data_IF_739991331286
#
_entry.id   IF_739991331286
#
_cell.length_a   1.000
_cell.length_b   1.000
_cell.length_c   1.000
_cell.angle_alpha   90.00
_cell.angle_beta   90.00
_cell.angle_gamma   90.00
#
_symmetry.space_group_name_H-M   'P 1'
#
loop_
_entity.id
_entity.type
_entity.pdbx_description
1 polymer ?
#
# COMPACT_ATOMS: atom_id res chain seq x y z
N UNK A 1 -1.66 -14.21 4.81
CA UNK A 1 -3.34 -13.13 4.91
C UNK A 1 -3.42 -12.78 3.32
N UNK A 2 -4.83 -12.85 3.43
CA UNK A 2 -5.34 -12.46 1.61
C UNK A 2 -5.48 -10.80 2.46
N UNK A 3 -5.58 -10.18 0.83
CA UNK A 3 -5.53 -8.77 1.05
C UNK A 3 -6.53 -8.10 -0.39
N UNK A 4 -7.51 -7.63 0.34
CA UNK A 4 -9.15 -7.60 -0.60
C UNK A 4 -8.43 -6.69 -1.73
N UNK A 5 -8.81 -5.95 -2.84
CA UNK A 5 -8.91 -5.43 -3.53
C UNK A 5 -10.38 -4.17 -3.90
N UNK A 6 -10.31 -2.97 -3.50
CA UNK A 6 -11.49 -2.45 -4.05
C UNK A 6 -11.26 -1.25 -4.91
N UNK A 7 -12.06 -1.07 -6.05
CA UNK A 7 -11.79 -0.60 -7.13
C UNK A 7 -11.88 1.58 -6.85
N UNK A 8 -11.43 2.04 -7.65
CA UNK A 8 -11.62 3.86 -7.13
C UNK A 8 -12.53 4.11 -6.95
N UNK A 9 -13.43 4.90 -5.97
CA UNK A 9 -14.37 4.64 -5.87
C UNK A 9 -14.69 6.27 -4.79
N UNK A 10 -15.14 6.73 -4.58
CA UNK A 10 -15.70 7.88 -3.58
C UNK A 10 -16.49 7.36 -2.47
N UNK A 11 -16.17 7.49 -1.31
CA UNK A 11 -16.66 7.45 0.43
C UNK A 11 -15.24 5.77 0.64
N UNK A 12 -15.94 5.68 1.66
CA UNK A 12 -14.95 4.45 2.05
C UNK A 12 -15.54 2.95 1.69
N UNK A 13 -14.55 2.26 2.03
CA UNK A 13 -14.91 0.35 1.75
C UNK A 13 -16.19 0.47 2.64
N UNK A 14 -17.35 -0.33 2.20
CA UNK A 14 -18.87 -0.96 3.30
C UNK A 14 -18.21 -1.95 4.69
N UNK A 15 -17.52 -2.80 4.00
CA UNK A 15 -17.32 -4.19 5.12
C UNK A 15 -16.14 -4.71 4.43
N UNK A 16 -15.73 -5.61 5.14
CA UNK A 16 -14.02 -6.58 4.91
C UNK A 16 -14.66 -7.89 5.22
N UNK A 17 -14.56 -8.40 4.18
CA UNK A 17 -14.21 -10.18 4.60
C UNK A 17 -13.13 -10.99 5.30
N UNK A 18 -11.95 -9.43 4.77
CA UNK A 18 -10.46 -10.26 5.17
C UNK A 18 -9.96 -8.94 5.79
N UNK A 19 -8.85 -9.42 6.32
CA UNK A 19 -8.09 -8.59 7.71
C UNK A 19 -8.42 -6.85 7.15
N UNK A 20 -7.64 -6.94 6.00
CA UNK A 20 -7.20 -5.72 5.55
C UNK A 20 -7.47 -5.49 3.96
N UNK A 21 -8.03 -4.55 3.10
CA UNK A 21 -7.96 -3.85 1.62
C UNK A 21 -7.28 -3.14 1.78
N UNK A 22 -7.42 -2.85 0.27
CA UNK A 22 -6.40 -1.70 -0.69
C UNK A 22 -7.74 -1.43 -1.54
N UNK A 23 -8.13 0.16 -1.40
CA UNK A 23 -8.52 0.69 -2.41
C UNK A 23 -7.85 0.92 -3.07
N UNK A 24 -8.13 0.97 -4.77
CA UNK A 24 -7.19 1.66 -5.52
C UNK A 24 -7.65 3.55 -5.76
N UNK A 25 -6.61 3.64 -5.83
CA UNK A 25 -6.43 5.67 -6.13
C UNK A 25 -6.10 6.16 -7.29
N UNK A 26 -7.27 6.75 -8.60
CA UNK A 26 -7.20 7.25 -9.38
C UNK A 26 -6.80 8.35 -9.65
N UNK A 27 -5.97 8.81 -8.79
CA UNK A 27 -5.07 10.08 -8.49
C UNK A 27 -3.81 10.08 -9.20
N UNK A 28 -3.86 10.51 -10.38
CA UNK A 28 -2.62 10.52 -11.81
C UNK A 28 -2.11 12.01 -11.44
N UNK A 29 -1.42 12.28 -10.36
CA UNK A 29 -0.47 13.43 -10.58
C UNK A 29 0.75 13.10 -10.87
N UNK A 30 0.53 12.87 -12.10
CA UNK A 30 1.76 13.62 -13.49
C UNK A 30 3.10 12.35 -13.37
N UNK A 31 2.67 11.27 -12.97
CA UNK A 31 4.00 10.48 -13.31
C UNK A 31 3.70 9.19 -12.88
N UNK A 32 2.83 8.54 -12.01
CA UNK A 32 3.18 7.15 -11.62
C UNK A 32 1.40 6.82 -10.72
N UNK A 33 0.80 6.15 -11.10
CA UNK A 33 -0.61 5.06 -10.49
C UNK A 33 0.35 3.92 -9.61
N UNK A 34 0.65 4.70 -8.41
CA UNK A 34 1.14 3.73 -7.40
C UNK A 34 0.33 3.77 -6.24
N UNK A 35 -0.71 4.59 -6.31
CA UNK A 35 -1.50 5.14 -4.73
C UNK A 35 -2.46 4.37 -4.62
N UNK A 36 -2.50 3.87 -3.22
CA UNK A 36 -3.80 2.69 -2.35
C UNK A 36 -4.09 2.97 -1.35
N UNK A 37 -5.22 3.05 -0.59
CA UNK A 37 -5.61 3.53 0.53
C UNK A 37 -5.84 1.91 1.61
N UNK A 38 -4.76 2.17 2.53
CA UNK A 38 -4.95 0.90 3.13
C UNK A 38 -6.29 0.70 4.21
N UNK A 39 -6.99 -0.55 4.24
CA UNK A 39 -7.81 -0.32 4.86
C UNK A 39 -7.35 -1.89 5.85
N UNK A 40 -7.89 -1.45 7.40
CA UNK A 40 -8.02 -2.62 8.57
C UNK A 40 -9.66 -2.68 8.98
N UNK A 41 -9.94 -3.63 9.18
CA UNK A 41 -11.34 -4.94 9.12
C UNK A 41 -11.42 -4.82 10.92
N UNK A 42 -12.42 -4.38 11.39
CA UNK A 42 -12.66 -4.14 12.64
C UNK A 42 -13.27 -5.22 13.25
N UNK A 43 -13.13 -5.50 14.35
CA UNK A 43 -13.68 -6.89 15.31
C UNK A 43 -15.13 -6.93 15.16
N UNK A 44 -16.12 -5.76 15.23
CA UNK A 44 -16.94 -5.89 14.88
C UNK A 44 -17.80 -6.12 13.94
N UNK A 45 -18.30 -7.12 13.26
CA UNK A 45 -19.08 -7.90 12.46
C UNK A 45 -19.92 -6.88 11.52
N UNK A 46 -19.75 -6.44 10.50
CA UNK A 46 -20.31 -5.83 9.39
C UNK A 46 -19.60 -3.94 9.62
N UNK A 47 -19.01 -3.34 10.54
CA UNK A 47 -18.60 -2.20 11.21
C UNK A 47 -17.99 -1.80 10.08
N UNK A 48 -18.06 -0.45 9.70
CA UNK A 48 -17.22 0.01 8.55
C UNK A 48 -15.54 -0.16 9.37
N UNK A 49 -14.72 -0.29 7.67
CA UNK A 49 -13.49 -0.32 8.22
C UNK A 49 -12.43 0.40 8.35
N UNK A 50 -11.51 1.11 9.61
CA UNK A 50 -10.49 1.17 9.49
C UNK A 50 -9.35 2.09 8.75
N UNK A 51 -9.68 3.08 8.43
CA UNK A 51 -8.40 3.94 7.38
C UNK A 51 -7.36 3.90 8.10
N UNK A 52 -6.33 2.70 7.91
CA UNK A 52 -4.69 3.09 7.81
C UNK A 52 -4.50 4.30 7.75
N UNK A 53 -4.50 4.02 6.08
CA UNK A 53 -4.12 5.64 5.38
C UNK A 53 -3.28 5.00 3.97
N UNK A 54 -2.81 6.61 3.30
CA UNK A 54 -2.27 6.38 1.92
C UNK A 54 -0.87 5.35 1.91
N UNK A 55 -1.07 4.26 0.96
CA UNK A 55 0.80 3.66 0.54
C UNK A 55 0.95 3.53 -0.96
N UNK A 56 1.91 3.87 -1.08
CA UNK A 56 2.39 3.54 -2.66
C UNK A 56 2.96 2.60 -2.86
N UNK A 57 2.83 1.61 -3.90
CA UNK A 57 3.10 0.52 -4.39
C UNK A 57 3.66 0.29 -5.63
N UNK A 58 4.87 -0.27 -5.88
CA UNK A 58 5.56 0.39 -7.32
C UNK A 58 6.05 -1.09 -7.66
N UNK A 59 5.75 -1.41 -8.90
CA UNK A 59 6.40 -2.48 -9.42
C UNK A 59 7.98 -2.00 -10.35
N UNK A 60 8.26 -3.44 -10.31
CA UNK A 60 9.64 -2.77 -11.57
C UNK A 60 9.31 -3.12 -12.46
N UNK A 61 9.99 -1.92 -13.41
CA UNK A 61 9.94 -1.42 -14.46
C UNK A 61 8.39 -0.65 -14.63
N UNK A 62 7.60 -0.48 -13.97
CA UNK A 62 6.50 0.60 -14.26
C UNK A 62 6.77 1.62 -14.63
N UNK A 63 6.38 2.31 -15.45
CA UNK A 63 6.31 3.42 -16.32
C UNK A 63 5.46 4.55 -16.26
N UNK A 64 5.97 5.89 -16.44
CA UNK A 64 4.09 7.10 -16.28
C UNK A 64 3.03 6.27 -17.02
N UNK A 65 3.16 5.42 -18.05
CA UNK A 65 1.81 5.41 -18.76
C UNK A 65 1.47 3.93 -18.71
N UNK A 66 1.59 3.30 -17.29
CA UNK A 66 1.41 1.98 -16.93
C UNK A 66 -0.14 2.67 -15.71
N UNK A 67 -1.25 1.65 -15.69
CA UNK A 67 -2.18 1.82 -15.05
C UNK A 67 -2.01 1.38 -13.54
N UNK A 68 -2.95 1.30 -12.56
CA UNK A 68 -2.87 0.63 -11.53
C UNK A 68 -2.38 -0.55 -11.81
N UNK A 69 -1.43 -1.15 -10.86
CA UNK A 69 -0.88 -2.34 -11.39
C UNK A 69 -1.18 -3.81 -10.51
N UNK A 70 -1.97 -3.27 -9.24
CA UNK A 70 -2.65 -4.12 -8.46
C UNK A 70 -3.84 -4.66 -8.72
N UNK A 71 -4.69 -5.22 -9.56
CA UNK A 71 -5.66 -5.43 -9.87
C UNK A 71 -6.92 -6.27 -9.18
N UNK A 72 -6.14 -7.47 -8.12
CA UNK A 72 -6.77 -8.58 -7.79
C UNK A 72 -6.59 -8.94 -6.52
N UNK A 73 -7.08 -9.53 -5.51
CA UNK A 73 -7.08 -10.07 -4.57
C UNK A 73 -5.58 -10.82 -4.01
N UNK A 74 -4.73 -10.65 -3.60
CA UNK A 74 -3.39 -11.22 -3.07
C UNK A 74 -3.04 -11.76 -2.00
N UNK A 75 -2.41 -12.64 -2.02
CA UNK A 75 -1.90 -13.23 -0.20
C UNK A 75 -0.57 -12.59 0.13
N UNK A 76 0.49 -12.14 -1.04
CA UNK A 76 1.35 -11.53 -0.66
C UNK A 76 1.89 -10.68 -1.90
N UNK A 77 2.09 -9.41 -2.16
CA UNK A 77 2.86 -8.90 -3.52
C UNK A 77 4.00 -10.06 -3.64
N UNK A 78 4.36 -9.98 -5.28
CA UNK A 78 5.40 -10.79 -5.88
C UNK A 78 6.74 -9.89 -5.47
N UNK A 79 7.83 -10.54 -5.81
CA UNK A 79 8.84 -10.12 -5.80
C UNK A 79 9.04 -8.30 -6.60
N UNK A 80 8.36 -8.44 -7.98
CA UNK A 80 8.59 -7.62 -8.65
C UNK A 80 7.86 -6.03 -8.16
N UNK A 81 7.51 -6.22 -6.80
CA UNK A 81 6.71 -5.07 -6.21
C UNK A 81 7.36 -4.43 -4.51
N UNK A 82 7.29 -3.35 -4.71
CA UNK A 82 7.76 -2.60 -2.89
C UNK A 82 6.47 -1.80 -2.87
N UNK A 83 6.74 -1.28 -1.16
CA UNK A 83 5.70 -0.36 -1.15
C UNK A 83 6.27 0.23 0.00
N UNK A 84 6.01 1.82 0.34
CA UNK A 84 6.55 2.77 1.14
C UNK A 84 4.70 3.43 1.48
N UNK A 85 4.42 3.45 3.16
CA UNK A 85 3.92 4.54 3.79
C UNK A 85 3.45 5.97 3.58
N UNK A 86 2.75 6.48 2.73
CA UNK A 86 3.33 8.19 2.47
C UNK A 86 2.92 9.47 3.39
N UNK A 87 3.14 8.92 4.96
CA UNK A 87 2.75 9.35 6.01
C UNK A 87 3.36 8.94 7.21
N UNK A 88 4.23 9.38 8.26
CA UNK A 88 4.77 9.21 9.57
C UNK A 88 3.05 8.46 10.03
N UNK A 89 1.69 9.16 10.10
CA UNK A 89 0.46 9.03 10.67
C UNK A 89 0.14 7.39 10.16
N UNK A 90 0.58 7.13 9.16
CA UNK A 90 0.36 5.63 8.48
C UNK A 90 1.25 4.66 9.40
N UNK A 91 1.85 4.89 9.90
CA UNK A 91 2.86 3.89 10.89
C UNK A 91 2.81 3.89 12.01
N UNK A 92 2.16 5.50 12.18
CA UNK A 92 1.60 5.21 13.82
C UNK A 92 0.63 4.56 14.26
N UNK A 93 -0.55 4.86 12.87
CA UNK A 93 -2.08 3.55 12.93
C UNK A 93 -1.36 2.29 12.65
N UNK A 94 -0.16 1.98 12.14
CA UNK A 94 0.23 0.29 12.03
C UNK A 94 0.67 0.35 13.56
N UNK A 95 1.20 1.31 14.32
CA UNK A 95 1.93 0.56 15.55
C UNK A 95 0.49 1.05 16.91
N UNK A 96 -0.59 1.17 16.05
CA UNK A 96 -1.81 1.28 17.27
C UNK A 96 -2.37 -0.18 17.21
N UNK A 97 -2.31 -1.28 16.35
CA UNK A 97 -2.77 -2.25 15.96
C UNK A 97 -1.80 -3.70 16.61
N UNK A 98 -2.32 -5.04 16.45
CA UNK A 98 -1.57 -5.68 17.07
C UNK A 98 -0.37 -6.34 16.59
N UNK A 99 1.14 -6.25 16.68
CA UNK A 99 2.28 -6.54 16.47
C UNK A 99 2.85 -7.70 15.58
N UNK A 100 1.90 -8.70 15.46
CA UNK A 100 2.11 -9.51 14.79
C UNK A 100 0.95 -9.56 13.77
N UNK A 101 0.07 -8.71 13.72
CA UNK A 101 -0.93 -8.08 12.62
C UNK A 101 -0.17 -6.84 11.26
N UNK A 102 0.52 -6.35 12.22
CA UNK A 102 1.40 -5.21 11.92
C UNK A 102 2.70 -5.60 11.02
N UNK A 103 3.15 -6.72 11.49
CA UNK A 103 4.23 -7.29 10.98
C UNK A 103 3.86 -8.12 9.79
N UNK A 104 2.96 -8.77 9.75
CA UNK A 104 2.56 -9.75 8.55
C UNK A 104 1.74 -8.19 7.58
N UNK A 105 1.16 -7.38 8.10
CA UNK A 105 0.59 -6.48 6.39
C UNK A 105 1.73 -5.79 5.88
N UNK A 106 2.97 -5.45 7.22
CA UNK A 106 4.17 -4.81 6.26
C UNK A 106 5.10 -5.79 5.37
N UNK A 107 5.24 -7.09 5.60
CA UNK A 107 5.95 -8.45 4.94
C UNK A 107 5.21 -8.21 3.83
N UNK A 108 3.43 -8.65 3.74
CA UNK A 108 2.95 -8.86 2.52
C UNK A 108 2.30 -7.38 1.74
N UNK A 109 2.68 -6.64 2.12
CA UNK A 109 2.60 -5.52 1.00
C UNK A 109 4.71 -4.88 0.24
N UNK A 110 5.12 -6.06 1.45
CA UNK A 110 6.84 -5.25 0.89
C UNK A 110 7.12 -3.85 1.39
N UNK A 111 7.32 -3.37 2.29
CA UNK A 111 6.94 -2.25 2.62
C UNK A 111 8.75 -2.22 3.12
N UNK A 112 9.30 -1.24 2.07
CA UNK A 112 10.36 -0.85 2.20
C UNK A 112 11.27 -0.32 3.37
N UNK A 113 10.66 0.45 4.21
CA UNK A 113 10.98 0.67 5.60
C UNK A 113 10.86 -0.36 6.81
N UNK A 114 10.53 -0.99 6.30
CA UNK A 114 10.08 -1.96 7.58
C UNK A 114 11.22 -3.31 7.00
N UNK A 115 11.71 -3.35 5.84
CA UNK A 115 12.62 -4.36 4.97
C UNK A 115 13.42 -3.40 4.13
N UNK A 116 14.64 -3.12 4.61
CA UNK A 116 15.42 -2.16 3.86
C UNK A 116 16.60 -2.77 2.90
N UNK A 117 16.46 -4.20 3.03
CA UNK A 117 17.45 -4.76 2.18
C UNK A 117 16.17 -4.65 1.02
N UNK A 118 14.98 -4.41 0.73
CA UNK A 118 14.14 -3.93 -0.68
C UNK A 118 14.70 -3.36 -1.68
N UNK A 119 15.20 -2.10 -0.49
CA UNK A 119 15.83 -0.53 -0.95
C UNK A 119 16.78 -0.71 -2.54
N UNK A 120 17.83 -1.50 -2.41
CA UNK A 120 18.67 -1.60 -3.34
C UNK A 120 17.76 -2.29 -4.97
N UNK A 121 17.00 -2.97 -4.41
CA UNK A 121 16.19 -3.90 -5.75
C UNK A 121 15.49 -2.77 -6.12
N UNK A 122 14.85 -1.81 -6.15
CA UNK A 122 14.19 -1.41 -6.70
C UNK A 122 14.29 0.37 -6.89
N UNK A 123 15.81 1.03 -6.04
CA UNK A 123 16.30 1.94 -5.86
C UNK A 123 16.42 3.25 -7.35
N UNK A 124 16.52 2.45 -8.51
CA UNK A 124 17.16 2.52 -9.69
C UNK A 124 15.57 2.58 -10.80
N UNK A 125 14.58 2.37 -9.79
CA UNK A 125 13.35 2.34 -11.03
C UNK A 125 12.71 4.16 -10.88
N UNK A 126 12.41 4.61 -12.19
CA UNK A 126 12.28 6.14 -11.78
C UNK A 126 11.18 6.09 -11.31
N UNK A 127 10.12 5.26 -10.76
CA UNK A 127 9.00 5.58 -9.72
C UNK A 127 9.36 5.75 -7.95
N UNK A 128 10.59 5.53 -8.33
CA UNK A 128 10.97 5.63 -6.54
C UNK A 128 11.24 7.03 -6.29
N UNK A 129 11.99 7.80 -6.78
CA UNK A 129 12.15 8.99 -6.30
C UNK A 129 11.13 9.74 -6.85
N UNK A 130 10.47 9.52 -8.03
CA UNK A 130 9.54 10.53 -8.56
C UNK A 130 8.18 10.06 -8.43
N UNK A 131 7.75 8.86 -7.42
CA UNK A 131 6.48 8.71 -6.50
C UNK A 131 6.53 7.86 -5.28
N UNK A 132 7.34 6.92 -5.17
CA UNK A 132 7.72 6.37 -3.23
C UNK A 132 7.92 7.83 -2.76
N UNK A 133 9.01 8.50 -3.08
CA UNK A 133 10.03 9.08 -2.08
C UNK A 133 9.38 10.69 -2.42
N UNK A 134 8.87 10.91 -3.87
CA UNK A 134 9.10 12.27 -4.08
C UNK A 134 8.45 13.56 -3.04
N UNK A 135 7.99 13.08 -1.91
CA UNK A 135 7.51 14.33 -1.03
C UNK A 135 8.85 13.96 0.25
N UNK A 136 9.42 12.93 0.46
CA UNK A 136 10.56 12.67 1.39
C UNK A 136 11.53 12.02 1.01
N UNK A 137 12.51 12.38 -0.06
CA UNK A 137 13.55 11.86 -0.59
C UNK A 137 14.61 11.56 0.23
N UNK A 138 14.87 11.77 1.41
CA UNK A 138 15.53 10.99 2.26
C UNK A 138 14.61 9.82 3.27
N UNK A 139 14.45 8.61 2.79
CA UNK A 139 13.76 8.18 3.61
C UNK A 139 15.49 7.36 4.77
#
# INVERSE_FOLDING_TARGET
MVVSIFPPKRGGVPSLDTPFALQQDNWNDFSFQTLYHLYRRQAESGATPTLIGPVKILRRGQTKVDDIQIQQPFERLGDQFCSVGASLDYYQRLNDIPPAERDDILSVLRDVVAAPELQPQFRDEPGWETSLFRDNPNP
#
